data_IF_797399127359
#
_entry.id   IF_797399127359
#
_cell.length_a   1.000
_cell.length_b   1.000
_cell.length_c   1.000
_cell.angle_alpha   90.00
_cell.angle_beta   90.00
_cell.angle_gamma   90.00
#
_symmetry.space_group_name_H-M   'P 1'
#
loop_
_entity.id
_entity.type
_entity.pdbx_description
1 polymer ?
#
# COMPACT_ATOMS: atom_id res chain seq x y z
N UNK A 1 11.33 -41.82 -0.64
CA UNK A 1 11.34 -41.08 0.59
C UNK A 1 12.08 -39.60 -0.52
N UNK A 2 11.63 -39.27 -0.83
CA UNK A 2 11.98 -37.92 -2.39
C UNK A 2 11.37 -36.94 -1.74
N UNK A 3 10.85 -36.22 -1.05
CA UNK A 3 9.75 -35.00 -0.95
C UNK A 3 10.49 -34.00 -0.74
N UNK A 4 11.94 -33.80 -0.10
CA UNK A 4 12.56 -32.36 0.55
C UNK A 4 12.97 -31.42 -0.30
N UNK A 5 13.57 -31.38 -0.92
CA UNK A 5 14.42 -31.11 -2.14
C UNK A 5 13.96 -30.10 -3.29
N UNK A 6 12.85 -30.64 -3.78
CA UNK A 6 11.80 -30.02 -4.77
C UNK A 6 10.86 -28.91 -3.72
N UNK A 7 10.54 -29.12 -3.46
CA UNK A 7 9.45 -27.72 -2.60
C UNK A 7 10.31 -26.69 -2.10
N UNK A 8 11.95 -26.78 -1.86
CA UNK A 8 13.09 -26.29 -1.14
C UNK A 8 12.90 -24.83 -1.67
N UNK A 9 13.61 -25.45 -2.68
CA UNK A 9 13.34 -24.86 -4.37
C UNK A 9 12.58 -23.96 -4.86
N UNK A 10 11.40 -24.48 -4.67
CA UNK A 10 10.09 -23.84 -5.25
C UNK A 10 9.72 -22.86 -4.52
N UNK A 11 10.04 -22.91 -3.37
CA UNK A 11 9.64 -21.70 -1.80
C UNK A 11 10.49 -20.59 -2.25
N UNK A 12 12.07 -20.67 -2.64
CA UNK A 12 12.79 -19.42 -2.71
C UNK A 12 12.53 -18.92 -3.95
N UNK A 13 12.32 -19.79 -5.37
CA UNK A 13 11.83 -19.11 -6.31
C UNK A 13 10.12 -18.16 -6.08
N UNK A 14 9.95 -18.75 -5.76
CA UNK A 14 8.51 -18.14 -5.48
C UNK A 14 8.37 -16.81 -5.24
N UNK A 15 9.80 -16.86 -3.94
CA UNK A 15 10.03 -15.31 -2.90
C UNK A 15 10.45 -13.86 -4.17
N UNK A 16 10.76 -14.34 -5.44
CA UNK A 16 11.40 -13.56 -6.26
C UNK A 16 10.54 -13.03 -7.53
N UNK A 17 9.35 -14.35 -7.64
CA UNK A 17 8.46 -13.64 -8.69
C UNK A 17 6.73 -13.75 -8.24
N UNK A 18 6.64 -13.28 -6.86
CA UNK A 18 5.52 -12.98 -6.36
C UNK A 18 4.96 -11.91 -7.15
N UNK A 19 3.82 -12.02 -6.91
CA UNK A 19 2.79 -11.17 -7.67
C UNK A 19 1.65 -10.76 -6.92
N UNK A 20 1.18 -11.72 -6.03
CA UNK A 20 0.01 -11.00 -5.05
C UNK A 20 0.55 -12.41 -3.51
N UNK A 21 0.65 -10.98 -2.39
CA UNK A 21 0.57 -11.75 -1.28
C UNK A 21 -0.76 -11.54 -0.17
N UNK A 22 -1.35 -12.29 0.64
CA UNK A 22 -2.64 -11.94 0.88
C UNK A 22 -2.54 -12.80 1.97
N UNK A 23 -3.10 -12.08 3.42
CA UNK A 23 -3.29 -12.39 4.65
C UNK A 23 -4.79 -12.54 4.77
N UNK A 24 -5.51 -13.61 5.79
CA UNK A 24 -6.98 -14.01 6.08
C UNK A 24 -6.83 -14.39 7.70
N UNK A 25 -8.16 -14.11 8.33
CA UNK A 25 -8.45 -15.01 9.28
C UNK A 25 -9.34 -15.76 8.98
N UNK A 26 -10.01 -17.25 8.79
CA UNK A 26 -10.68 -17.79 8.86
C UNK A 26 -12.08 -17.22 9.54
N UNK A 27 -13.45 -17.32 9.27
CA UNK A 27 -14.61 -17.14 10.05
C UNK A 27 -14.83 -17.89 11.22
N UNK A 28 -15.56 -17.18 12.23
CA UNK A 28 -15.69 -18.13 13.41
C UNK A 28 -16.63 -19.37 12.68
N UNK A 29 -16.38 -20.55 13.55
CA UNK A 29 -15.90 -20.82 14.84
C UNK A 29 -14.03 -21.01 14.42
N UNK A 30 -13.48 -21.25 13.13
CA UNK A 30 -12.03 -21.69 13.05
C UNK A 30 -11.19 -21.00 13.76
N UNK A 31 -11.32 -19.59 13.15
CA UNK A 31 -10.21 -18.62 13.63
C UNK A 31 -9.09 -18.27 13.45
N UNK A 32 -8.76 -19.98 12.55
CA UNK A 32 -7.38 -20.37 12.29
C UNK A 32 -6.46 -19.08 10.70
N UNK A 33 -5.27 -18.70 11.16
CA UNK A 33 -4.65 -18.07 10.42
C UNK A 33 -4.51 -18.21 8.80
N UNK A 34 -4.37 -17.74 7.67
CA UNK A 34 -3.95 -18.24 6.69
C UNK A 34 -3.25 -17.16 5.58
N UNK A 35 -2.21 -17.29 4.80
CA UNK A 35 -0.94 -16.94 4.13
C UNK A 35 -1.09 -17.03 2.88
N UNK A 36 -1.80 -16.71 1.89
CA UNK A 36 -1.50 -17.45 0.37
C UNK A 36 -0.66 -16.22 -0.65
N UNK A 37 0.34 -16.62 -0.69
CA UNK A 37 1.28 -15.90 -2.10
C UNK A 37 0.82 -16.90 -2.96
N UNK A 38 0.51 -15.92 -4.42
CA UNK A 38 0.31 -16.16 -5.60
C UNK A 38 1.54 -16.08 -6.12
N UNK A 39 2.11 -16.73 -7.21
CA UNK A 39 3.49 -16.40 -7.71
C UNK A 39 3.03 -16.72 -9.03
N UNK A 40 4.29 -16.30 -10.20
CA UNK A 40 3.83 -16.58 -11.60
C UNK A 40 3.42 -18.31 -12.19
N UNK A 41 4.11 -18.62 -10.99
CA UNK A 41 4.72 -20.33 -11.95
C UNK A 41 3.47 -21.37 -10.52
N UNK A 42 3.19 -20.58 -9.12
CA UNK A 42 2.90 -21.37 -8.27
C UNK A 42 2.41 -20.74 -7.28
N UNK A 43 1.22 -21.23 -6.63
CA UNK A 43 0.44 -20.90 -5.81
C UNK A 43 1.06 -21.71 -4.10
N UNK A 44 0.99 -20.78 -3.15
CA UNK A 44 1.45 -21.31 -2.14
C UNK A 44 0.53 -20.85 -0.67
N UNK A 45 -0.31 -21.76 -0.19
CA UNK A 45 -1.13 -21.67 1.12
C UNK A 45 -0.40 -21.96 2.25
N UNK A 46 -0.43 -21.36 3.21
CA UNK A 46 0.18 -21.52 4.69
C UNK A 46 -1.04 -21.60 5.54
N UNK A 47 -1.23 -22.61 6.34
CA UNK A 47 -2.34 -22.59 6.99
C UNK A 47 -1.69 -22.71 8.59
N UNK A 48 -2.09 -21.40 9.41
CA UNK A 48 -1.52 -21.97 10.80
C UNK A 48 -2.92 -21.96 11.60
N UNK A 49 -2.83 -23.36 11.77
CA UNK A 49 -4.22 -24.14 12.95
C UNK A 49 -3.85 -23.54 14.22
N UNK A 50 -5.04 -22.74 14.84
CA UNK A 50 -5.28 -22.03 16.23
C UNK A 50 -5.42 -23.36 17.49
N UNK A 51 -4.55 -23.63 17.51
CA UNK A 51 -4.89 -25.13 18.78
C UNK A 51 -4.53 -24.68 20.23
N UNK A 52 -5.02 -25.62 21.31
CA UNK A 52 -4.39 -25.11 22.53
C UNK A 52 -3.59 -26.55 22.84
N UNK A 53 -2.58 -26.50 21.91
CA UNK A 53 -1.64 -28.12 21.68
C UNK A 53 -0.66 -27.60 21.27
N UNK A 54 1.06 -28.00 21.65
CA UNK A 54 1.97 -27.70 21.59
C UNK A 54 2.16 -26.51 20.09
N UNK A 55 2.91 -25.94 20.16
CA UNK A 55 3.18 -25.23 18.63
C UNK A 55 3.68 -26.14 17.11
N UNK A 56 2.98 -26.13 16.75
CA UNK A 56 2.88 -26.99 15.14
C UNK A 56 2.81 -26.09 14.29
N UNK A 57 4.17 -26.40 13.40
CA UNK A 57 4.54 -25.45 11.83
C UNK A 57 3.04 -25.60 11.16
N UNK A 58 3.07 -24.11 10.68
CA UNK A 58 2.15 -23.94 8.89
C UNK A 58 2.06 -25.44 8.48
N UNK A 59 0.96 -25.81 8.00
CA UNK A 59 0.69 -26.95 6.86
C UNK A 59 0.73 -25.49 5.68
N UNK A 60 1.51 -26.38 4.89
CA UNK A 60 2.06 -25.43 3.86
C UNK A 60 1.46 -26.29 2.96
N UNK A 61 0.70 -25.78 1.55
CA UNK A 61 0.25 -26.24 0.45
C UNK A 61 1.15 -25.67 -0.61
N UNK A 62 1.20 -26.36 -1.70
CA UNK A 62 2.01 -26.10 -2.51
C UNK A 62 1.60 -26.77 -3.81
N UNK A 63 1.18 -25.28 -4.91
CA UNK A 63 0.42 -26.18 -5.89
C UNK A 63 1.37 -25.33 -7.32
N UNK A 64 1.26 -25.81 -8.94
CA UNK A 64 1.35 -24.98 -9.80
C UNK A 64 0.30 -24.15 -10.33
N UNK A 65 0.86 -23.10 -11.11
CA UNK A 65 -0.66 -22.31 -11.18
C UNK A 65 -1.67 -22.82 -12.23
N UNK A 66 -0.91 -23.75 -13.70
CA UNK A 66 -1.70 -24.60 -14.03
C UNK A 66 -2.45 -25.67 -13.60
N UNK A 67 -2.13 -26.38 -12.36
CA UNK A 67 -2.92 -27.52 -11.96
C UNK A 67 -4.05 -27.09 -11.15
N UNK A 68 -4.02 -25.40 -10.59
CA UNK A 68 -4.81 -25.20 -10.15
C UNK A 68 -6.35 -25.30 -10.13
N UNK A 69 -6.85 -25.44 -11.11
CA UNK A 69 -8.10 -25.50 -12.53
C UNK A 69 -9.00 -27.04 -11.60
N UNK A 70 -7.90 -28.20 -11.38
CA UNK A 70 -8.05 -29.52 -10.75
C UNK A 70 -7.92 -29.65 -9.60
N UNK A 71 -7.61 -28.88 -8.68
CA UNK A 71 -7.84 -29.06 -7.49
C UNK A 71 -8.98 -28.31 -6.58
N UNK A 72 -10.32 -28.98 -7.12
CA UNK A 72 -11.13 -28.41 -6.64
C UNK A 72 -11.17 -27.95 -4.45
N UNK A 73 -10.53 -28.54 -3.66
CA UNK A 73 -10.59 -28.61 -2.27
C UNK A 73 -9.37 -27.35 -1.89
N UNK A 74 -8.33 -26.83 -3.08
CA UNK A 74 -7.47 -25.83 -2.57
C UNK A 74 -8.75 -24.40 -3.26
N UNK A 75 -9.30 -24.67 -4.49
CA UNK A 75 -10.62 -23.84 -4.92
C UNK A 75 -11.25 -23.03 -3.95
N UNK A 76 -12.35 -23.84 -3.22
CA UNK A 76 -13.06 -24.03 -2.28
C UNK A 76 -12.29 -23.32 -1.03
N UNK A 77 -11.05 -24.26 -0.62
CA UNK A 77 -10.35 -23.04 0.78
C UNK A 77 -10.10 -21.82 0.50
N UNK A 78 -9.80 -21.20 -0.97
CA UNK A 78 -9.57 -19.71 -1.00
C UNK A 78 -10.63 -19.14 -1.47
N UNK A 79 -11.78 -19.58 -1.91
CA UNK A 79 -13.03 -19.17 -1.92
C UNK A 79 -13.85 -18.50 -0.37
N UNK A 80 -13.47 -19.61 0.40
CA UNK A 80 -13.96 -19.50 1.69
C UNK A 80 -13.28 -18.51 2.02
N UNK A 81 -12.07 -18.21 2.42
CA UNK A 81 -11.31 -17.30 3.35
C UNK A 81 -11.18 -16.10 2.61
N UNK A 82 -10.88 -16.35 1.64
CA UNK A 82 -9.72 -14.87 0.89
C UNK A 82 -11.18 -14.03 -0.30
N UNK A 83 -12.06 -14.72 -0.32
CA UNK A 83 -13.19 -14.62 -1.28
C UNK A 83 -13.09 -14.81 -2.69
N UNK A 84 -14.25 -14.52 -3.83
CA UNK A 84 -14.70 -14.44 -5.12
C UNK A 84 -13.43 -14.22 -6.11
N UNK A 85 -13.56 -12.99 -5.15
CA UNK A 85 -12.43 -11.53 -6.07
C UNK A 85 -10.54 -12.60 -6.32
N UNK A 86 -10.47 -13.21 -5.23
CA UNK A 86 -9.38 -14.07 -5.30
C UNK A 86 -8.89 -15.14 -5.73
N UNK A 87 -10.16 -16.12 -6.06
CA UNK A 87 -10.46 -17.17 -6.51
C UNK A 87 -9.96 -16.51 -8.03
N UNK A 88 -11.08 -15.80 -8.77
CA UNK A 88 -11.06 -15.34 -10.09
C UNK A 88 -9.76 -14.38 -10.29
N UNK A 89 -8.83 -13.98 -9.53
CA UNK A 89 -8.03 -13.36 -9.87
C UNK A 89 -6.69 -14.72 -10.08
N UNK A 90 -7.03 -15.78 -9.51
CA UNK A 90 -5.79 -16.96 -10.01
C UNK A 90 -6.92 -18.06 -11.27
N UNK A 91 -8.04 -17.91 -11.10
CA UNK A 91 -8.33 -18.86 -12.80
C UNK A 91 -7.78 -17.39 -13.72
N UNK A 92 -7.50 -16.21 -13.59
CA UNK A 92 -7.90 -15.56 -14.92
C UNK A 92 -6.11 -15.73 -14.79
N UNK A 93 -5.48 -15.96 -14.00
CA UNK A 93 -3.93 -16.34 -14.05
C UNK A 93 -3.79 -17.56 -14.65
N UNK A 94 -4.55 -18.42 -14.93
CA UNK A 94 -4.32 -19.54 -15.45
C UNK A 94 -4.72 -19.75 -17.15
N UNK A 95 -5.79 -18.90 -16.94
CA UNK A 95 -6.31 -18.84 -18.20
C UNK A 95 -5.62 -17.48 -19.52
N UNK A 96 -4.37 -16.99 -18.40
CA UNK A 96 -3.44 -16.12 -18.85
C UNK A 96 -4.14 -14.75 -19.44
N UNK A 97 -5.76 -14.24 -18.94
CA UNK A 97 -5.98 -13.18 -18.64
C UNK A 97 -5.90 -11.76 -18.18
N UNK A 98 -5.68 -11.13 -19.47
CA UNK A 98 -4.79 -9.67 -18.94
C UNK A 98 -6.39 -9.06 -18.29
N UNK A 99 -6.11 -8.67 -16.71
CA UNK A 99 -6.70 -7.84 -15.97
C UNK A 99 -5.96 -6.09 -15.57
N UNK A 100 -6.23 -5.62 -15.08
CA UNK A 100 -5.51 -4.48 -14.53
C UNK A 100 -4.59 -4.70 -13.48
N UNK A 101 -5.00 -5.79 -12.32
CA UNK A 101 -4.23 -6.07 -11.37
C UNK A 101 -2.97 -7.55 -11.87
N UNK A 102 -3.08 -7.95 -12.82
CA UNK A 102 -2.27 -8.62 -13.50
C UNK A 102 -1.13 -8.20 -14.32
N UNK A 103 -1.01 -7.22 -14.34
CA UNK A 103 -0.13 -6.09 -15.20
C UNK A 103 0.69 -6.06 -14.62
N UNK A 104 2.06 -5.91 -15.45
CA UNK A 104 3.59 -6.07 -14.38
C UNK A 104 3.48 -4.85 -14.47
N UNK A 105 4.16 -4.79 -12.89
CA UNK A 105 4.33 -3.65 -11.88
C UNK A 105 4.96 -2.56 -12.78
N UNK A 106 5.66 -2.18 -13.84
CA UNK A 106 6.03 -1.18 -14.45
C UNK A 106 4.99 -0.52 -15.12
N UNK A 107 3.78 -1.93 -15.81
CA UNK A 107 2.92 -1.02 -16.75
C UNK A 107 1.40 -0.40 -15.63
N UNK A 108 1.52 -0.88 -15.01
CA UNK A 108 0.36 -0.83 -13.50
C UNK A 108 0.88 0.79 -13.14
N UNK A 109 2.21 0.77 -12.92
CA UNK A 109 2.62 2.37 -12.34
C UNK A 109 2.82 3.32 -13.27
N UNK A 110 2.89 3.01 -14.60
CA UNK A 110 2.53 4.23 -15.70
C UNK A 110 1.26 4.56 -15.59
N UNK A 111 0.21 3.37 -15.46
CA UNK A 111 -1.46 3.88 -15.36
C UNK A 111 -1.56 4.67 -14.21
N UNK A 112 -0.99 4.35 -13.19
CA UNK A 112 -0.96 5.10 -12.29
C UNK A 112 -0.85 6.78 -11.87
N UNK A 113 0.48 6.99 -12.90
CA UNK A 113 0.97 8.36 -13.22
C UNK A 113 -0.39 9.27 -13.89
N UNK A 114 -0.93 8.55 -14.67
CA UNK A 114 -2.23 9.52 -15.21
C UNK A 114 -2.95 9.75 -14.41
N UNK A 115 -3.54 8.58 -13.68
CA UNK A 115 -4.53 8.85 -12.32
C UNK A 115 -4.24 10.21 -10.79
N UNK A 116 -5.18 10.74 -10.54
CA UNK A 116 -4.91 11.56 -9.37
C UNK A 116 -4.34 10.87 -7.93
N UNK A 117 -3.90 11.65 -6.98
CA UNK A 117 -3.29 10.79 -6.31
C UNK A 117 -4.92 10.16 -5.55
N UNK A 118 -5.99 11.49 -4.62
CA UNK A 118 -7.47 10.64 -4.62
C UNK A 118 -7.61 9.20 -5.35
N UNK A 119 -7.57 9.14 -6.96
CA UNK A 119 -8.22 7.92 -7.30
C UNK A 119 -7.64 6.65 -7.25
N UNK A 120 -5.63 7.07 -6.85
CA UNK A 120 -5.19 5.65 -6.65
C UNK A 120 -5.60 5.65 -5.12
N UNK A 121 -5.87 6.15 -4.32
CA UNK A 121 -6.19 6.03 -3.00
C UNK A 121 -7.49 5.21 -2.87
N UNK A 122 -8.89 5.74 -3.26
CA UNK A 122 -9.88 5.26 -3.44
C UNK A 122 -9.99 4.23 -4.58
N UNK A 123 -8.82 3.78 -5.34
CA UNK A 123 -9.10 2.46 -5.92
C UNK A 123 -8.49 1.21 -5.06
N UNK A 124 -7.14 1.81 -3.97
CA UNK A 124 -7.15 0.77 -3.08
C UNK A 124 -8.19 0.30 -1.87
N UNK A 125 -9.66 1.07 -2.46
CA UNK A 125 -10.65 0.92 -1.29
C UNK A 125 -11.46 0.01 -2.37
N UNK A 126 -11.40 -0.45 -3.33
CA UNK A 126 -12.35 -1.49 -3.53
C UNK A 126 -12.02 -2.64 -4.24
N UNK A 127 -10.95 -3.00 -3.58
CA UNK A 127 -10.78 -4.77 -3.42
C UNK A 127 -9.73 -4.90 -2.80
N UNK A 128 -9.39 -6.08 -2.10
CA UNK A 128 -7.94 -6.78 -0.85
C UNK A 128 -6.94 -6.67 -2.46
N UNK A 129 -6.81 -6.69 -3.39
CA UNK A 129 -6.06 -7.38 -4.68
C UNK A 129 -5.22 -5.92 -4.85
N UNK A 130 -6.34 -4.58 -4.99
CA UNK A 130 -5.87 -3.43 -5.39
C UNK A 130 -5.42 -3.04 -3.97
N UNK A 131 -6.05 -2.90 -2.88
CA UNK A 131 -5.48 -2.52 -1.30
C UNK A 131 -4.17 -2.80 -1.50
N UNK A 132 -3.13 -4.57 -1.90
CA UNK A 132 -2.18 -4.60 -1.63
C UNK A 132 -1.25 -3.71 -2.69
N UNK A 133 -1.43 -4.29 -4.11
CA UNK A 133 -0.68 -3.26 -5.22
C UNK A 133 -0.75 -2.11 -4.90
N UNK A 134 -1.21 -0.95 -4.33
CA UNK A 134 -1.64 0.23 -4.43
C UNK A 134 -0.95 0.53 -2.71
N UNK A 135 -0.97 -0.81 -1.88
CA UNK A 135 0.40 -0.24 -0.99
C UNK A 135 1.68 -0.48 -1.06
N UNK A 136 2.37 -1.18 -2.14
CA UNK A 136 3.64 -1.36 -2.49
C UNK A 136 4.44 -0.15 -2.64
N UNK A 137 5.66 -0.47 -2.09
CA UNK A 137 6.41 0.75 -1.94
C UNK A 137 6.74 1.49 -3.22
N UNK A 138 6.84 1.20 -4.59
CA UNK A 138 6.72 2.03 -5.60
C UNK A 138 5.66 2.63 -5.88
N UNK A 139 4.40 2.22 -5.95
CA UNK A 139 3.37 3.28 -5.64
C UNK A 139 3.15 4.15 -4.58
N UNK A 140 3.55 3.95 -3.36
CA UNK A 140 3.84 5.30 -2.08
C UNK A 140 5.28 6.08 -2.64
N UNK A 141 6.32 5.91 -3.28
CA UNK A 141 7.30 6.66 -3.71
C UNK A 141 6.53 7.74 -5.14
N UNK A 142 5.66 6.75 -5.85
CA UNK A 142 5.12 7.43 -7.30
C UNK A 142 3.96 8.65 -6.55
N UNK A 143 3.11 8.14 -5.32
CA UNK A 143 2.26 9.01 -4.52
C UNK A 143 3.26 10.28 -4.11
N UNK A 144 4.47 10.16 -3.43
CA UNK A 144 5.34 11.11 -3.00
C UNK A 144 5.48 12.18 -3.95
N UNK A 145 6.01 11.78 -4.84
CA UNK A 145 6.67 12.64 -6.19
C UNK A 145 5.70 13.36 -6.32
N UNK A 146 4.38 13.04 -6.59
CA UNK A 146 3.06 13.43 -6.87
C UNK A 146 2.53 14.43 -5.97
N UNK A 147 2.36 14.11 -4.80
CA UNK A 147 1.80 14.42 -3.84
C UNK A 147 2.65 15.93 -3.26
N UNK A 148 3.94 15.94 -3.33
CA UNK A 148 5.23 16.80 -2.84
C UNK A 148 5.40 17.59 -4.36
N UNK A 149 5.14 17.08 -5.87
CA UNK A 149 5.44 18.08 -6.75
C UNK A 149 7.04 17.97 -6.93
N UNK A 150 7.92 17.24 -6.77
CA UNK A 150 8.74 17.42 -6.65
C UNK A 150 9.71 15.80 -6.78
N UNK A 151 10.82 15.53 -7.07
CA UNK A 151 11.60 14.18 -7.27
C UNK A 151 12.20 13.94 -5.28
N UNK A 152 11.98 13.26 -4.79
CA UNK A 152 12.82 12.86 -3.13
C UNK A 152 14.38 13.02 -3.66
N UNK A 153 14.93 13.79 -2.30
CA UNK A 153 16.04 14.02 -2.12
C UNK A 153 17.32 12.84 -1.40
N UNK A 154 18.24 12.97 -1.72
CA UNK A 154 18.98 11.63 -0.88
C UNK A 154 18.94 11.09 0.17
N UNK A 155 18.65 12.02 1.14
CA UNK A 155 18.12 11.66 2.56
C UNK A 155 16.61 11.12 2.45
N UNK A 156 16.23 11.13 1.63
CA UNK A 156 14.40 10.72 1.90
C UNK A 156 14.50 9.37 1.03
N UNK A 157 15.17 8.95 0.12
CA UNK A 157 15.71 7.84 -0.45
C UNK A 157 16.76 7.30 0.82
N UNK A 158 17.68 7.38 1.16
CA UNK A 158 18.19 6.59 2.82
C UNK A 158 16.81 6.39 3.62
N UNK A 159 15.93 7.00 3.99
CA UNK A 159 14.52 6.65 4.97
C UNK A 159 13.48 5.68 4.42
N UNK A 160 13.53 6.41 3.02
CA UNK A 160 12.68 5.22 2.35
C UNK A 160 13.40 3.52 2.15
N UNK A 161 14.95 3.30 2.41
CA UNK A 161 15.31 1.90 2.51
C UNK A 161 14.92 1.54 3.58
N UNK A 162 14.70 2.12 5.07
CA UNK A 162 14.86 1.70 6.12
C UNK A 162 13.45 2.08 6.66
N UNK A 163 12.57 2.60 6.23
CA UNK A 163 11.18 2.56 6.88
C UNK A 163 10.11 2.54 5.68
N UNK A 164 10.09 2.69 4.27
CA UNK A 164 9.13 2.23 3.46
C UNK A 164 8.78 3.98 2.50
N UNK A 165 8.31 4.30 1.25
CA UNK A 165 8.11 5.68 1.33
C UNK A 165 6.79 5.88 1.77
N UNK A 166 5.50 4.92 2.76
CA UNK A 166 4.70 5.29 2.87
C UNK A 166 4.78 6.69 4.26
N UNK A 167 5.75 5.54 4.81
CA UNK A 167 6.24 6.20 6.19
C UNK A 167 7.19 7.90 5.80
N UNK A 168 7.88 7.88 4.72
CA UNK A 168 8.64 8.94 4.57
C UNK A 168 7.99 10.22 4.39
N UNK A 169 6.63 9.79 3.29
CA UNK A 169 5.49 10.95 2.67
C UNK A 169 4.75 10.94 4.09
N UNK A 170 4.60 9.91 5.31
CA UNK A 170 3.69 10.50 6.51
C UNK A 170 4.82 11.46 7.31
N UNK A 171 5.49 11.17 7.40
CA UNK A 171 6.62 11.93 8.37
C UNK A 171 6.71 13.42 7.70
N UNK A 172 6.40 13.59 6.23
CA UNK A 172 7.14 15.14 5.44
C UNK A 172 5.37 15.78 5.80
N UNK A 173 4.48 14.65 5.35
CA UNK A 173 3.20 15.67 5.56
C UNK A 173 2.81 16.28 7.02
N UNK A 174 3.53 15.73 8.03
CA UNK A 174 2.90 15.94 9.65
C UNK A 174 3.97 17.24 9.80
N UNK A 175 5.75 17.08 9.19
CA UNK A 175 6.18 18.46 9.06
C UNK A 175 5.60 19.23 8.17
N UNK A 176 5.27 19.65 7.32
CA UNK A 176 4.57 20.59 6.34
C UNK A 176 3.13 20.77 6.84
N UNK A 177 2.88 19.98 7.77
CA UNK A 177 1.37 21.22 8.43
C UNK A 177 2.22 21.66 9.93
N UNK A 178 3.23 20.87 10.44
CA UNK A 178 3.12 21.95 12.10
C UNK A 178 3.97 23.29 11.19
N UNK A 179 4.81 23.16 10.25
CA UNK A 179 5.06 24.52 9.68
C UNK A 179 4.22 25.71 9.30
N UNK A 180 3.08 24.67 9.13
CA UNK A 180 2.26 26.04 8.92
C UNK A 180 0.89 26.59 9.18
N UNK A 181 1.24 25.50 10.85
CA UNK A 181 0.41 25.94 11.90
C UNK A 181 1.25 26.97 12.27
N UNK A 182 3.13 26.58 12.82
CA UNK A 182 3.57 27.66 13.32
C UNK A 182 3.88 29.15 12.65
N UNK A 183 3.72 28.98 11.60
CA UNK A 183 4.00 30.53 10.31
C UNK A 183 2.44 30.99 10.69
N UNK A 184 1.42 30.39 10.44
CA UNK A 184 0.11 31.13 11.17
C UNK A 184 -0.10 31.95 12.41
N UNK A 185 0.41 31.04 13.12
CA UNK A 185 0.83 31.86 14.48
C UNK A 185 1.74 32.78 14.53
N UNK A 186 2.47 33.10 14.10
CA UNK A 186 3.80 34.22 14.08
C UNK A 186 3.23 35.15 12.96
N UNK A 187 2.18 35.15 12.15
CA UNK A 187 1.72 35.80 11.35
C UNK A 187 0.58 36.96 12.22
N UNK A 188 -0.10 36.15 13.17
CA UNK A 188 -1.33 36.31 14.09
C UNK A 188 -0.37 37.67 15.07
N UNK A 189 0.53 36.94 15.60
CA UNK A 189 1.38 38.00 16.38
C UNK A 189 1.75 39.13 15.95
N UNK A 190 2.34 39.28 14.90
CA UNK A 190 3.23 40.33 13.75
C UNK A 190 2.27 41.47 13.30
N UNK A 191 0.86 40.50 13.37
CA UNK A 191 -0.70 41.69 13.04
C UNK A 191 -0.91 42.54 14.73
N UNK A 192 -1.03 41.54 15.97
CA UNK A 192 -1.23 42.18 16.54
C UNK A 192 -0.53 43.77 17.36
N UNK A 193 1.03 42.89 17.12
CA UNK A 193 2.07 44.02 17.34
C UNK A 193 2.08 45.04 16.66
N UNK A 194 1.81 45.54 15.48
CA UNK A 194 1.90 46.44 14.38
C UNK A 194 1.30 47.61 15.12
N UNK A 195 2.05 48.78 15.63
CA UNK A 195 1.94 49.89 16.43
C UNK A 195 0.98 50.96 15.96
N UNK A 196 -0.25 50.70 16.07
CA UNK A 196 -1.25 52.05 15.08
C UNK A 196 -0.39 53.44 15.01
N UNK A 197 -0.30 53.39 13.46
CA UNK A 197 0.42 54.89 13.18
C UNK A 197 -0.90 56.08 13.75
N UNK A 198 -0.58 56.78 14.35
CA UNK A 198 -1.21 58.24 14.92
C UNK A 198 -1.20 58.85 13.58
N UNK A 199 -2.39 59.25 13.36
CA UNK A 199 -3.24 60.21 12.52
C UNK A 199 -3.14 61.68 12.93
N UNK A 200 -1.67 62.08 12.17
CA UNK A 200 -1.45 63.59 12.62
C UNK A 200 -2.49 64.61 11.86
N UNK A 201 -3.48 64.63 12.58
CA UNK A 201 -4.56 65.66 11.85
C UNK A 201 -3.97 67.25 11.89
N UNK A 202 -3.50 67.41 10.80
CA UNK A 202 -2.86 69.36 10.54
C UNK A 202 -4.01 70.01 10.56
N UNK A 203 -4.29 70.69 11.95
CA UNK A 203 -5.57 72.17 11.59
C UNK A 203 -4.98 72.89 11.20
N UNK A 204 -5.24 73.14 9.77
CA UNK A 204 -4.67 74.68 9.14
C UNK A 204 -5.83 75.68 9.28
N UNK A 205 -4.71 76.21 10.48
CA UNK A 205 -5.14 77.68 10.90
C UNK A 205 -5.55 78.39 9.81
N UNK A 206 -6.47 79.32 9.04
CA UNK A 206 -7.14 80.40 8.53
C UNK A 206 -6.53 81.73 9.22
N UNK A 207 -6.09 82.71 9.05
CA UNK A 207 -6.17 84.14 9.28
C UNK A 207 -6.88 84.47 8.57
N UNK A 208 -8.27 85.22 9.24
CA UNK A 208 -9.01 86.35 8.60
C UNK A 208 -8.50 87.81 8.74
N UNK A 209 -8.37 88.22 7.40
CA UNK A 209 -8.24 89.83 7.75
C UNK A 209 -9.70 90.49 7.71
#
# INVERSE_FOLDING_TARGET
MTFSCQNMTNVRNLKKSTLLQLYARAIAPCRDYYGLTIGEQCICLNIWKVTHGPHVFPKQIFLEVEDFIDDRFLQEEIKNVFGDNVYQYIVDLVHHRTKLHHLPPKVFLNILKYLNTNDVLRMSLTSKIFLELCNSDLVWQLLFTKVLQRSPSKEEKRLAMDCGWKEVLKKRMTYIRKVFVENRAKKTVAVVQRPKQPVTIKKKCGKAK
#
